data_IF_929606605236
#
_entry.id   IF_929606605236
#
_cell.length_a   1.000
_cell.length_b   1.000
_cell.length_c   1.000
_cell.angle_alpha   90.00
_cell.angle_beta   90.00
_cell.angle_gamma   90.00
#
_symmetry.space_group_name_H-M   'P 1'
#
loop_
_entity.id
_entity.type
_entity.pdbx_description
1 polymer ?
#
# COMPACT_ATOMS: atom_id res chain seq x y z
N UNK A 1 -19.54 -36.73 16.33
CA UNK A 1 -18.36 -36.64 15.70
C UNK A 1 -17.86 -37.03 14.24
N UNK A 2 -18.90 -37.78 13.80
CA UNK A 2 -19.00 -38.40 12.02
C UNK A 2 -19.09 -37.14 11.87
N UNK A 3 -20.04 -36.21 11.70
CA UNK A 3 -20.75 -34.98 10.41
C UNK A 3 -18.69 -33.88 10.50
N UNK A 4 -17.74 -34.37 11.62
CA UNK A 4 -16.57 -33.51 11.18
C UNK A 4 -15.94 -33.68 10.20
N UNK A 5 -15.85 -35.09 10.07
CA UNK A 5 -15.06 -36.10 9.38
C UNK A 5 -15.06 -35.83 8.08
N UNK A 6 -16.37 -35.91 7.66
CA UNK A 6 -17.28 -35.55 6.28
C UNK A 6 -17.06 -34.12 5.77
N UNK A 7 -16.72 -33.34 6.30
CA UNK A 7 -16.29 -32.16 6.65
C UNK A 7 -15.02 -31.82 6.29
N UNK A 8 -13.89 -32.30 6.37
CA UNK A 8 -12.33 -31.88 7.11
C UNK A 8 -11.89 -33.43 7.06
N UNK A 9 -10.81 -33.43 6.78
CA UNK A 9 -9.60 -34.76 6.77
C UNK A 9 -9.19 -33.66 7.63
N UNK A 10 -8.23 -33.98 9.12
CA UNK A 10 -7.42 -33.94 9.86
C UNK A 10 -5.98 -34.21 9.87
N UNK A 11 -6.31 -35.74 8.88
CA UNK A 11 -4.90 -36.90 9.12
C UNK A 11 -3.84 -36.28 7.55
N UNK A 12 -4.89 -35.29 7.02
CA UNK A 12 -4.59 -35.10 5.56
C UNK A 12 -2.67 -34.25 6.38
N UNK A 13 -2.07 -34.63 5.85
CA UNK A 13 -0.49 -33.81 6.12
C UNK A 13 -0.71 -32.52 5.00
N UNK A 14 -1.25 -32.64 4.33
CA UNK A 14 -1.02 -31.36 2.97
C UNK A 14 -1.92 -29.89 3.97
N UNK A 15 -3.10 -30.50 5.23
CA UNK A 15 -4.02 -29.67 5.68
C UNK A 15 -2.65 -28.91 6.51
N UNK A 16 -2.16 -29.42 7.18
CA UNK A 16 -0.83 -29.06 7.65
C UNK A 16 0.54 -28.36 7.44
N UNK A 17 0.91 -28.75 5.51
CA UNK A 17 1.69 -27.89 5.60
C UNK A 17 1.01 -26.84 4.56
N UNK A 18 -0.16 -26.70 4.11
CA UNK A 18 -0.81 -25.47 3.86
C UNK A 18 -0.41 -24.27 4.52
N UNK A 19 -1.33 -24.92 6.04
CA UNK A 19 -1.33 -23.99 7.46
C UNK A 19 -0.05 -22.94 7.27
N UNK A 20 0.83 -23.94 7.48
CA UNK A 20 2.52 -23.42 7.98
C UNK A 20 2.85 -22.45 6.72
N UNK A 21 2.74 -22.88 5.66
CA UNK A 21 2.84 -22.34 4.61
C UNK A 21 2.29 -20.46 4.44
N UNK A 22 1.23 -20.72 4.76
CA UNK A 22 -0.06 -19.78 4.73
C UNK A 22 0.48 -18.82 5.99
N UNK A 23 1.17 -19.21 7.11
CA UNK A 23 1.49 -18.75 8.60
C UNK A 23 2.79 -17.87 7.31
N UNK A 24 3.97 -18.67 7.04
CA UNK A 24 5.14 -18.55 6.93
C UNK A 24 5.27 -17.28 5.97
N UNK A 25 4.74 -17.36 4.67
CA UNK A 25 4.34 -15.78 3.79
C UNK A 25 4.40 -14.64 3.90
N UNK A 26 3.63 -14.07 4.96
CA UNK A 26 3.14 -13.19 5.79
C UNK A 26 4.33 -12.86 6.83
N UNK A 27 4.59 -14.28 7.39
CA UNK A 27 5.70 -13.52 8.56
C UNK A 27 7.09 -13.05 8.00
N UNK A 28 7.73 -13.94 7.16
CA UNK A 28 8.59 -13.90 6.21
C UNK A 28 9.00 -12.18 5.76
N UNK A 29 7.45 -11.68 5.05
CA UNK A 29 7.55 -10.27 4.41
C UNK A 29 7.79 -9.39 5.18
N UNK A 30 6.96 -9.87 6.43
CA UNK A 30 7.11 -8.77 7.91
C UNK A 30 8.10 -8.24 8.31
N UNK A 31 8.92 -10.43 8.86
CA UNK A 31 10.16 -10.26 9.69
C UNK A 31 11.40 -9.49 9.11
N UNK A 32 11.29 -10.11 7.86
CA UNK A 32 12.46 -9.47 6.47
C UNK A 32 12.81 -8.25 6.66
N UNK A 33 11.70 -7.54 6.26
CA UNK A 33 11.03 -6.11 6.17
C UNK A 33 11.92 -5.23 7.34
N UNK A 34 11.55 -5.63 8.63
CA UNK A 34 11.96 -4.88 9.62
C UNK A 34 13.42 -5.37 9.94
N UNK A 35 13.84 -6.33 9.94
CA UNK A 35 15.26 -7.02 9.93
C UNK A 35 16.33 -5.99 9.27
N UNK A 36 15.96 -5.84 7.64
CA UNK A 36 16.34 -4.93 7.11
C UNK A 36 16.73 -3.71 7.45
N UNK A 37 15.58 -3.05 7.90
CA UNK A 37 14.92 -1.53 8.14
C UNK A 37 16.35 -1.26 9.65
N UNK A 38 15.86 -2.03 10.31
CA UNK A 38 17.28 -1.72 11.52
C UNK A 38 18.71 -2.09 11.59
N UNK A 39 19.12 -3.11 10.65
CA UNK A 39 20.67 -4.10 10.43
C UNK A 39 21.31 -3.50 8.90
N UNK A 40 20.25 -3.27 8.08
CA UNK A 40 20.69 -2.94 6.47
C UNK A 40 21.45 -4.08 6.28
N UNK A 41 21.65 -5.33 6.77
CA UNK A 41 22.62 -6.69 6.19
C UNK A 41 22.56 -7.26 5.09
N UNK A 42 21.14 -7.15 4.88
CA UNK A 42 20.62 -7.45 3.45
C UNK A 42 21.19 -6.35 2.40
N UNK A 43 20.79 -5.16 2.60
CA UNK A 43 21.57 -4.23 1.85
C UNK A 43 23.32 -4.26 1.54
N UNK A 44 23.88 -4.30 2.77
CA UNK A 44 24.91 -4.58 3.21
C UNK A 44 25.42 -5.47 2.32
N UNK A 45 24.76 -6.94 2.14
CA UNK A 45 25.66 -8.37 1.33
C UNK A 45 25.50 -7.65 0.16
N UNK A 46 24.50 -7.18 -0.33
CA UNK A 46 24.59 -7.01 -1.92
C UNK A 46 25.05 -5.93 -2.18
N UNK A 47 25.35 -4.45 -1.50
CA UNK A 47 26.31 -3.58 -1.85
C UNK A 47 25.43 -2.47 -2.35
N UNK A 48 24.04 -2.60 -2.76
CA UNK A 48 23.14 -1.94 -3.09
C UNK A 48 21.11 -1.91 -2.61
N UNK A 49 20.79 -1.02 -2.11
CA UNK A 49 19.40 -0.92 -1.82
C UNK A 49 18.44 -1.63 -2.33
N UNK A 50 19.19 -1.31 -4.07
CA UNK A 50 17.72 -1.85 -4.96
C UNK A 50 17.90 -3.19 -5.11
N UNK A 51 19.18 -3.76 -5.11
CA UNK A 51 19.34 -5.72 -5.38
C UNK A 51 19.04 -6.17 -4.27
N UNK A 52 18.77 -5.82 -2.91
CA UNK A 52 18.77 -6.39 -1.85
C UNK A 52 16.94 -6.10 -1.40
N UNK A 53 16.43 -5.37 -2.04
CA UNK A 53 14.96 -5.47 -2.35
C UNK A 53 14.04 -6.28 -3.07
N UNK A 54 15.01 -6.13 -4.18
CA UNK A 54 14.88 -7.46 -5.16
C UNK A 54 14.86 -8.68 -5.22
N UNK A 55 15.89 -8.99 -4.43
CA UNK A 55 15.94 -10.47 -4.43
C UNK A 55 15.40 -10.58 -3.08
N UNK A 56 14.53 -10.00 -2.08
CA UNK A 56 14.09 -10.75 -0.85
C UNK A 56 12.55 -10.86 -1.20
N UNK A 57 12.15 -9.66 -2.27
CA UNK A 57 10.98 -9.56 -3.39
C UNK A 57 11.00 -11.09 -4.22
N UNK A 58 11.70 -11.54 -4.68
CA UNK A 58 11.86 -12.73 -5.70
C UNK A 58 11.85 -13.59 -4.47
N UNK A 59 12.34 -13.56 -3.02
CA UNK A 59 12.16 -14.79 -1.79
C UNK A 59 10.61 -14.89 -1.52
N UNK A 60 10.37 -13.57 -1.31
CA UNK A 60 8.59 -13.69 -0.77
C UNK A 60 7.68 -14.28 -1.86
N UNK A 61 7.85 -13.52 -3.80
CA UNK A 61 7.03 -14.62 -4.12
C UNK A 61 7.20 -15.73 -4.50
N UNK A 62 8.31 -16.22 -4.39
CA UNK A 62 8.46 -17.71 -4.37
C UNK A 62 7.57 -18.61 -3.10
N UNK A 63 8.16 -17.74 -1.98
CA UNK A 63 7.05 -18.21 -0.95
C UNK A 63 5.46 -18.28 -0.96
N UNK A 64 4.97 -17.16 -1.64
CA UNK A 64 3.77 -16.68 -2.06
C UNK A 64 3.38 -17.96 -3.03
N UNK A 65 3.85 -18.24 -4.35
CA UNK A 65 3.28 -19.26 -5.18
C UNK A 65 3.63 -20.47 -4.37
N UNK A 66 4.36 -20.98 -3.61
CA UNK A 66 4.34 -22.15 -2.79
C UNK A 66 2.98 -22.07 -2.06
N UNK A 67 2.86 -21.29 -1.51
CA UNK A 67 1.25 -20.96 -0.36
C UNK A 67 0.69 -21.24 -1.14
N UNK A 68 0.30 -20.36 -2.84
CA UNK A 68 -0.88 -20.71 -3.24
C UNK A 68 -0.84 -22.24 -3.83
N UNK A 69 -0.07 -22.64 -4.37
CA UNK A 69 0.06 -24.09 -4.97
C UNK A 69 -0.14 -25.00 -4.09
N UNK A 70 0.35 -25.22 -2.81
CA UNK A 70 -0.43 -25.93 -1.72
C UNK A 70 -1.38 -25.91 -1.27
N UNK A 71 -2.34 -24.82 -1.13
CA UNK A 71 -3.16 -24.36 -1.10
C UNK A 71 -4.67 -25.22 -2.20
N UNK A 72 -3.94 -24.72 -3.18
CA UNK A 72 -4.82 -25.38 -4.62
C UNK A 72 -4.59 -26.98 -4.64
N UNK A 73 -3.75 -27.75 -4.01
CA UNK A 73 -3.37 -29.46 -3.94
C UNK A 73 -4.62 -29.51 -2.54
N UNK A 74 -4.57 -28.79 -1.65
CA UNK A 74 -5.48 -28.75 -0.39
C UNK A 74 -6.98 -28.49 -1.17
N UNK A 75 -6.91 -28.05 -1.59
CA UNK A 75 -8.62 -27.71 -1.96
C UNK A 75 -8.93 -29.17 -3.14
N UNK A 76 -7.99 -29.61 -3.73
CA UNK A 76 -8.97 -30.91 -4.40
C UNK A 76 -8.96 -32.34 -3.80
N UNK A 77 -8.00 -32.28 -2.39
CA UNK A 77 -7.83 -33.56 -1.62
C UNK A 77 -9.03 -33.27 -0.66
N UNK A 78 -9.60 -32.25 -0.61
CA UNK A 78 -10.18 -32.31 0.95
C UNK A 78 -11.62 -32.29 0.57
N UNK A 79 -12.38 -32.70 1.82
CA UNK A 79 -13.82 -33.33 1.53
C UNK A 79 -14.69 -32.10 0.59
N UNK A 80 -15.33 -32.50 0.09
CA UNK A 80 -16.47 -30.93 -0.21
C UNK A 80 -17.79 -31.12 0.46
N UNK A 81 -17.94 -29.41 0.97
CA UNK A 81 -19.20 -30.11 1.01
C UNK A 81 -20.45 -29.64 0.57
N UNK A 82 -21.49 -30.61 0.19
CA UNK A 82 -22.91 -30.73 -0.42
C UNK A 82 -23.70 -29.31 -0.34
N UNK A 83 -23.66 -28.68 0.44
CA UNK A 83 -24.31 -27.41 0.27
C UNK A 83 -23.60 -26.46 -0.55
N UNK A 84 -22.47 -26.51 -0.70
CA UNK A 84 -21.67 -25.36 -1.49
C UNK A 84 -21.60 -26.19 -3.16
N UNK A 85 -21.97 -27.33 -3.41
CA UNK A 85 -21.90 -28.09 -4.49
C UNK A 85 -23.14 -27.65 -5.48
N UNK A 86 -22.75 -26.71 -5.89
CA UNK A 86 -24.27 -26.33 -6.89
C UNK A 86 -23.24 -25.28 -8.02
N UNK A 87 -23.31 -25.69 -9.12
CA UNK A 87 -22.21 -24.94 -10.42
C UNK A 87 -22.81 -22.81 -10.21
N UNK A 88 -24.25 -22.43 -9.39
CA UNK A 88 -23.84 -20.88 -9.62
C UNK A 88 -23.24 -20.75 -8.32
N UNK A 89 -23.11 -21.55 -7.38
CA UNK A 89 -22.31 -20.99 -6.43
C UNK A 89 -20.86 -21.10 -6.52
N UNK A 90 -20.53 -22.29 -7.48
CA UNK A 90 -19.31 -22.40 -8.22
C UNK A 90 -18.86 -20.67 -8.57
N UNK A 91 -19.50 -21.07 -9.62
CA UNK A 91 -19.77 -19.55 -10.83
C UNK A 91 -19.52 -18.39 -10.06
N UNK A 92 -19.94 -17.88 -8.74
CA UNK A 92 -19.86 -17.08 -8.06
C UNK A 92 -18.43 -17.22 -7.29
N UNK A 93 -18.19 -17.94 -6.93
CA UNK A 93 -16.45 -18.61 -6.73
C UNK A 93 -15.39 -18.10 -7.57
N UNK A 94 -15.55 -18.52 -8.24
CA UNK A 94 -14.86 -18.17 -9.80
C UNK A 94 -14.76 -16.69 -10.08
N UNK A 95 -15.99 -16.10 -10.30
CA UNK A 95 -16.18 -15.16 -10.30
C UNK A 95 -15.46 -13.92 -9.54
N UNK A 96 -15.47 -14.26 -7.77
CA UNK A 96 -14.88 -13.77 -6.57
C UNK A 96 -12.94 -13.89 -6.85
N UNK A 97 -12.74 -14.78 -7.30
CA UNK A 97 -11.23 -15.38 -7.97
C UNK A 97 -10.91 -14.59 -8.35
N UNK A 98 -11.10 -14.52 -9.76
CA UNK A 98 -10.90 -13.58 -10.97
C UNK A 98 -10.74 -11.85 -10.84
N UNK A 99 -12.40 -11.60 -9.63
CA UNK A 99 -12.30 -10.17 -9.37
C UNK A 99 -11.16 -9.86 -8.59
N UNK A 100 -10.88 -10.86 -7.46
CA UNK A 100 -9.86 -10.74 -6.51
C UNK A 100 -8.15 -10.79 -7.13
N UNK A 101 -8.23 -11.65 -8.05
CA UNK A 101 -6.47 -11.44 -8.73
C UNK A 101 -6.32 -9.92 -10.05
N UNK A 102 -7.39 -9.36 -10.17
CA UNK A 102 -7.72 -8.26 -11.06
C UNK A 102 -7.17 -7.18 -10.10
N UNK A 103 -7.63 -7.14 -8.88
CA UNK A 103 -7.21 -5.93 -7.42
C UNK A 103 -6.17 -6.60 -7.17
N UNK A 104 -5.58 -7.51 -7.07
CA UNK A 104 -4.13 -7.82 -7.05
C UNK A 104 -2.87 -7.78 -8.25
N UNK A 105 -3.65 -7.96 -9.46
CA UNK A 105 -2.70 -6.65 -10.05
C UNK A 105 -3.27 -5.59 -10.40
N UNK A 106 -3.81 -4.82 -10.07
CA UNK A 106 -3.98 -3.41 -9.92
C UNK A 106 -3.51 -2.93 -9.03
N UNK A 107 -2.81 -3.67 -7.64
CA UNK A 107 -1.86 -3.28 -6.39
C UNK A 107 -0.64 -3.22 -6.92
N UNK A 108 -0.42 -4.14 -8.04
CA UNK A 108 0.52 -4.76 -8.53
C UNK A 108 1.27 -3.54 -9.26
N UNK A 109 0.80 -2.90 -10.17
CA UNK A 109 0.27 -1.89 -11.25
C UNK A 109 0.58 -1.01 -10.48
N UNK A 110 -0.22 -0.50 -9.64
CA UNK A 110 0.02 0.97 -9.13
C UNK A 110 1.19 1.13 -8.48
N UNK A 111 1.52 0.22 -6.77
CA UNK A 111 2.56 0.47 -6.11
C UNK A 111 4.06 0.26 -7.07
N UNK A 112 3.76 -0.86 -7.80
CA UNK A 112 5.12 -1.10 -8.71
C UNK A 112 5.79 -2.19 -7.66
N UNK A 113 6.81 -3.19 -8.32
CA UNK A 113 7.26 -4.11 -7.48
C UNK A 113 8.11 -3.63 -6.48
N UNK A 114 8.79 -2.05 -6.04
CA UNK A 114 9.47 -2.05 -4.62
C UNK A 114 8.11 -1.07 -4.03
N UNK A 115 7.09 -0.89 -3.86
CA UNK A 115 6.16 -0.32 -3.35
C UNK A 115 5.30 -1.68 -2.64
N UNK A 116 5.07 -2.90 -3.52
CA UNK A 116 4.63 -3.84 -3.10
C UNK A 116 5.37 -4.93 -1.80
N UNK A 117 6.80 -4.73 -2.05
CA UNK A 117 7.62 -5.25 -1.80
C UNK A 117 8.53 -4.74 -0.72
N UNK A 118 8.00 -3.54 0.62
CA UNK A 118 8.16 -2.93 1.45
C UNK A 118 9.42 -2.34 1.27
N UNK A 119 9.43 -1.99 -0.28
CA UNK A 119 11.28 -1.02 -1.02
C UNK A 119 10.71 0.31 0.50
N UNK A 120 10.16 0.88 1.54
CA UNK A 120 10.50 1.94 2.02
C UNK A 120 11.28 0.92 3.33
N UNK A 121 11.15 0.04 3.47
CA UNK A 121 12.36 -1.00 4.37
C UNK A 121 13.38 -0.51 4.22
N UNK A 122 13.63 -0.58 2.83
CA UNK A 122 14.89 -0.66 2.31
C UNK A 122 15.82 0.98 1.76
N UNK A 123 14.72 2.07 2.50
CA UNK A 123 14.85 3.45 1.95
C UNK A 123 14.31 3.83 0.54
N UNK A 124 13.55 2.88 0.04
CA UNK A 124 12.97 3.14 -1.23
C UNK A 124 11.74 3.46 -0.99
N UNK A 125 11.39 4.88 -0.14
CA UNK A 125 10.06 5.35 -0.35
C UNK A 125 9.42 5.90 -1.70
N UNK A 126 8.26 5.58 -1.89
CA UNK A 126 6.89 6.17 -2.73
C UNK A 126 7.23 8.00 -2.48
N UNK A 127 7.10 9.07 -3.38
CA UNK A 127 6.79 10.46 -2.97
C UNK A 127 5.86 10.63 -2.68
N UNK A 128 5.02 10.25 -3.30
CA UNK A 128 3.13 10.10 -3.08
C UNK A 128 2.46 8.77 -2.75
N UNK A 129 1.74 8.87 -1.94
CA UNK A 129 0.55 8.18 -1.72
C UNK A 129 -0.33 7.42 -2.96
N UNK A 130 -0.13 6.27 -3.17
CA UNK A 130 -1.02 5.73 -4.06
C UNK A 130 -2.34 6.59 -4.36
N UNK A 131 -2.88 6.35 -5.28
CA UNK A 131 -4.71 7.14 -4.49
C UNK A 131 -5.23 6.66 -5.95
N UNK A 132 -4.91 5.42 -7.15
CA UNK A 132 -5.72 5.00 -8.04
C UNK A 132 -5.87 3.44 -7.71
N UNK A 133 -7.58 3.11 -8.36
CA UNK A 133 -8.15 1.73 -8.16
C UNK A 133 -6.38 0.71 -7.67
N UNK A 134 -6.56 -0.15 -6.82
CA UNK A 134 -7.92 -0.10 -5.73
C UNK A 134 -7.55 0.75 -4.47
N UNK A 135 -6.82 1.55 -4.35
CA UNK A 135 -6.30 2.23 -3.34
C UNK A 135 -7.39 3.38 -3.18
N UNK A 136 -7.69 4.10 -4.25
CA UNK A 136 -8.94 5.22 -3.75
C UNK A 136 -11.01 4.66 -3.01
N UNK A 137 -10.64 3.40 -3.04
CA UNK A 137 -11.97 2.65 -2.66
C UNK A 137 -11.49 1.42 -1.26
N UNK A 138 -9.91 0.97 -0.78
CA UNK A 138 -10.02 0.39 0.20
C UNK A 138 -8.59 1.45 0.68
N UNK A 139 -8.50 0.71 1.97
CA UNK A 139 -7.54 1.49 2.71
C UNK A 139 -5.97 0.29 2.58
N UNK A 140 -6.22 -0.48 2.05
CA UNK A 140 -5.17 -1.81 2.31
C UNK A 140 -5.61 -2.93 1.00
N UNK A 141 -5.77 -2.54 -0.30
CA UNK A 141 -6.64 -3.44 -0.76
C UNK A 141 -5.46 -4.95 -1.27
N UNK A 142 -4.15 -4.65 -1.50
CA UNK A 142 -3.17 -5.49 -1.49
C UNK A 142 -3.64 -6.64 -0.43
N UNK A 143 -3.95 -6.44 1.11
CA UNK A 143 -4.49 -7.54 1.92
C UNK A 143 -6.03 -7.65 1.62
N UNK A 144 -6.60 -7.24 1.30
CA UNK A 144 -8.21 -7.51 0.85
C UNK A 144 -7.97 -8.47 -0.54
N UNK A 145 -7.50 -8.49 -1.51
CA UNK A 145 -7.30 -8.74 -2.80
C UNK A 145 -6.83 -10.33 -2.38
N UNK A 146 -6.09 -10.60 -1.85
CA UNK A 146 -5.68 -12.01 -1.15
C UNK A 146 -6.43 -12.99 -0.60
N UNK A 147 -7.15 -12.16 0.21
CA UNK A 147 -8.56 -12.34 1.26
C UNK A 147 -9.49 -13.00 0.04
N UNK A 148 -9.54 -11.86 -0.52
CA UNK A 148 -11.09 -12.25 -1.73
C UNK A 148 -10.64 -13.44 -3.15
N UNK A 149 -9.37 -13.76 -3.01
CA UNK A 149 -8.47 -14.82 -3.73
C UNK A 149 -9.22 -16.45 -3.18
N UNK A 150 -8.61 -16.15 -2.20
CA UNK A 150 -8.92 -17.16 -1.01
C UNK A 150 -10.36 -17.73 -0.60
N UNK A 151 -11.04 -17.12 -0.25
CA UNK A 151 -12.18 -17.24 0.37
C UNK A 151 -12.84 -17.46 -1.98
N UNK A 152 -13.03 -16.91 -2.56
CA UNK A 152 -13.65 -17.25 -3.91
C UNK A 152 -13.33 -18.25 -4.16
N UNK A 153 -12.11 -18.92 -4.14
CA UNK A 153 -11.35 -20.44 -4.93
C UNK A 153 -11.53 -21.60 -3.67
N UNK A 154 -11.92 -20.96 -2.58
CA UNK A 154 -12.46 -21.97 -1.51
C UNK A 154 -14.04 -22.44 -1.65
N UNK A 155 -14.94 -21.30 -2.18
CA UNK A 155 -16.21 -21.54 -2.51
C UNK A 155 -16.54 -22.27 -3.76
N UNK A 156 -15.61 -21.73 -4.88
CA UNK A 156 -15.92 -22.35 -5.92
C UNK A 156 -15.38 -24.17 -5.81
N UNK A 157 -14.17 -24.33 -5.67
CA UNK A 157 -13.86 -26.08 -4.65
C UNK A 157 -15.21 -26.90 -3.76
N UNK A 158 -15.62 -25.74 -3.60
CA UNK A 158 -17.14 -26.38 -2.35
C UNK A 158 -16.50 -26.75 -0.94
N UNK A 159 -15.00 -26.51 -0.50
CA UNK A 159 -14.26 -26.39 0.61
C UNK A 159 -14.85 -25.74 1.79
N UNK A 160 -15.34 -27.18 2.91
CA UNK A 160 -15.50 -25.85 4.18
C UNK A 160 -14.20 -25.79 5.22
N UNK A 161 -13.13 -26.48 5.03
CA UNK A 161 -11.86 -26.19 5.25
C UNK A 161 -11.43 -25.19 4.63
N UNK A 162 -11.57 -24.88 3.30
CA UNK A 162 -11.00 -23.61 2.58
C UNK A 162 -11.48 -22.64 3.16
N UNK A 163 -12.93 -22.47 3.40
CA UNK A 163 -13.30 -21.25 4.20
C UNK A 163 -13.13 -20.93 5.68
N UNK A 164 -12.78 -21.68 6.30
CA UNK A 164 -11.86 -21.74 7.59
C UNK A 164 -10.81 -20.72 7.47
N UNK A 165 -9.65 -21.62 6.82
CA UNK A 165 -8.55 -21.17 6.44
C UNK A 165 -8.69 -19.34 5.42
N UNK A 166 -9.93 -19.08 4.92
CA UNK A 166 -10.15 -17.88 4.32
C UNK A 166 -9.66 -16.75 5.52
N UNK A 167 -11.03 -17.53 6.42
CA UNK A 167 -10.65 -16.74 7.99
C UNK A 167 -9.89 -16.33 8.72
N UNK A 168 -8.47 -17.56 8.99
CA UNK A 168 -7.29 -18.11 9.28
C UNK A 168 -6.73 -16.73 8.46
N UNK A 169 -6.83 -17.03 7.22
CA UNK A 169 -5.54 -15.79 6.41
C UNK A 169 -6.11 -14.32 6.31
N UNK A 170 -7.35 -13.93 6.88
CA UNK A 170 -8.19 -12.72 7.15
C UNK A 170 -7.26 -12.18 8.52
N UNK A 171 -6.96 -12.85 9.47
CA UNK A 171 -6.73 -12.67 10.93
C UNK A 171 -5.27 -12.71 10.61
N UNK A 172 -4.64 -13.52 9.58
CA UNK A 172 -3.12 -13.22 9.64
C UNK A 172 -2.58 -11.86 8.58
N UNK A 173 -3.48 -11.68 8.01
CA UNK A 173 -3.35 -10.66 6.97
C UNK A 173 -2.98 -9.17 8.60
N UNK A 174 -4.66 -8.98 9.09
CA UNK A 174 -4.95 -7.82 10.00
C UNK A 174 -3.55 -8.10 11.07
N UNK A 175 -3.32 -8.77 11.52
CA UNK A 175 -2.75 -9.06 12.39
C UNK A 175 -1.17 -8.09 11.99
N UNK A 176 -0.92 -8.92 10.48
CA UNK A 176 0.52 -8.11 10.01
C UNK A 176 0.17 -6.54 10.08
N UNK A 177 -1.14 -5.77 9.12
CA UNK A 177 -1.48 -4.71 8.84
C UNK A 177 -1.76 -4.06 10.28
N UNK A 178 -1.89 -4.42 11.11
CA UNK A 178 -2.10 -3.37 12.75
C UNK A 178 -0.64 -3.22 13.07
N UNK A 179 0.26 -4.02 12.77
CA UNK A 179 1.81 -4.20 13.43
C UNK A 179 2.51 -3.03 12.31
N UNK A 180 2.22 -3.33 10.95
CA UNK A 180 2.82 -2.38 9.67
C UNK A 180 2.31 -0.98 9.53
N UNK A 181 1.37 -0.88 10.23
CA UNK A 181 0.57 0.55 9.82
C UNK A 181 0.95 1.79 10.63
N UNK A 182 1.40 1.15 12.04
CA UNK A 182 2.13 2.55 12.94
C UNK A 182 3.77 2.82 12.52
N UNK A 183 4.67 1.96 11.77
CA UNK A 183 6.06 1.84 11.33
C UNK A 183 5.72 2.42 10.21
N UNK A 184 5.01 2.11 9.42
CA UNK A 184 5.03 2.98 7.65
C UNK A 184 4.80 4.15 7.98
N UNK A 185 4.08 4.25 8.75
CA UNK A 185 3.06 6.19 9.38
C UNK A 185 4.59 6.64 9.99
N UNK A 186 5.52 5.95 10.85
CA UNK A 186 6.90 6.62 11.39
C UNK A 186 7.95 6.84 10.26
N UNK A 187 7.94 5.67 9.34
CA UNK A 187 9.09 5.78 8.33
C UNK A 187 8.69 7.65 7.53
N UNK A 188 7.62 7.59 6.93
CA UNK A 188 7.21 8.80 5.74
C UNK A 188 7.01 9.90 6.90
N UNK A 189 6.41 9.86 8.10
CA UNK A 189 7.02 11.20 9.21
C UNK A 189 8.49 11.73 9.35
N UNK A 190 9.23 10.84 9.41
CA UNK A 190 10.98 10.58 9.53
C UNK A 190 11.23 11.67 8.81
N UNK A 191 11.09 11.09 6.79
CA UNK A 191 11.33 11.68 5.74
C UNK A 191 10.46 12.92 5.51
N UNK A 192 9.33 13.28 5.88
CA UNK A 192 8.76 14.62 6.12
C UNK A 192 9.34 15.73 6.74
N UNK A 193 9.63 15.23 7.94
CA UNK A 193 11.13 15.92 9.02
C UNK A 193 12.18 16.49 8.75
N UNK A 194 12.89 15.38 7.91
CA UNK A 194 14.01 15.29 7.24
C UNK A 194 13.90 16.25 6.02
N UNK A 195 13.41 16.37 4.91
CA UNK A 195 13.24 17.30 4.15
C UNK A 195 12.25 18.84 4.52
N UNK A 196 12.03 19.03 5.19
CA UNK A 196 11.76 20.36 5.80
C UNK A 196 12.87 21.02 6.61
N UNK A 197 13.40 20.49 7.24
CA UNK A 197 15.17 20.47 7.56
C UNK A 197 15.70 21.06 7.01
N UNK A 198 15.59 20.60 5.78
CA UNK A 198 16.80 20.39 4.16
C UNK A 198 16.73 21.86 4.05
N UNK A 199 15.13 22.10 4.01
CA UNK A 199 14.26 23.24 3.36
C UNK A 199 14.68 24.06 3.83
N UNK A 200 14.69 24.30 4.95
CA UNK A 200 15.05 25.39 6.37
C UNK A 200 16.75 25.85 6.08
N UNK A 201 17.39 24.65 5.85
CA UNK A 201 18.27 24.92 6.05
C UNK A 201 19.10 25.78 4.55
N UNK A 202 18.75 25.35 3.49
CA UNK A 202 19.08 25.81 2.56
C UNK A 202 18.24 27.59 2.14
N UNK A 203 17.13 27.61 2.63
CA UNK A 203 16.48 28.70 3.24
C UNK A 203 17.40 29.62 3.61
N UNK A 204 18.41 29.35 4.99
CA UNK A 204 19.55 29.75 5.69
C UNK A 204 20.24 30.12 4.83
N UNK A 205 20.72 29.22 4.31
CA UNK A 205 21.69 29.78 3.09
C UNK A 205 22.19 30.74 2.07
N UNK A 206 20.53 31.08 1.42
CA UNK A 206 20.50 31.87 0.44
C UNK A 206 19.63 33.51 0.70
N UNK A 207 19.72 33.61 2.04
CA UNK A 207 19.13 35.00 2.97
C UNK A 207 20.77 35.86 3.18
N UNK A 208 21.96 34.93 2.93
CA UNK A 208 22.92 35.86 3.77
C UNK A 208 23.44 36.39 2.44
N UNK A 209 22.98 37.12 1.64
CA UNK A 209 24.04 37.51 -0.06
C UNK A 209 23.36 38.39 -0.27
N UNK A 210 22.58 39.17 0.20
CA UNK A 210 21.93 40.82 -0.35
C UNK A 210 22.17 42.32 0.85
N UNK A 211 23.00 41.93 1.43
CA UNK A 211 23.07 43.70 2.36
C UNK A 211 24.35 44.30 2.59
N UNK A 212 24.81 45.26 1.44
CA UNK A 212 25.96 45.83 1.24
C UNK A 212 26.31 46.56 0.11
N UNK A 213 25.62 48.06 -1.04
CA UNK A 213 26.34 48.59 -0.55
C UNK A 213 25.35 49.94 -1.87
N UNK A 214 24.80 50.76 -1.32
CA UNK A 214 25.27 52.40 -1.55
C UNK A 214 24.52 53.43 -1.45
N UNK A 215 24.91 54.15 0.08
CA UNK A 215 24.56 55.29 0.20
C UNK A 215 24.86 56.19 -1.12
N UNK A 216 23.22 56.75 -1.49
CA UNK A 216 24.69 58.32 -2.01
C UNK A 216 23.01 58.97 -2.13
N UNK A 217 22.51 60.37 -1.21
CA UNK A 217 22.40 61.45 -1.27
C UNK A 217 22.47 62.18 -2.45
N UNK A 218 21.19 62.73 -2.69
CA UNK A 218 21.06 64.22 -3.21
C UNK A 218 19.86 64.86 -3.38
N UNK A 219 19.11 65.95 -3.00
CA UNK A 219 18.50 66.65 -2.90
C UNK A 219 18.35 67.56 -4.09
N UNK A 220 17.20 67.58 -4.67
CA UNK A 220 17.03 69.28 -5.29
C UNK A 220 15.97 69.35 -6.60
N UNK A 221 14.96 70.54 -6.38
CA UNK A 221 14.23 70.90 -7.82
C UNK A 221 12.98 70.11 -8.05
N UNK A 222 11.53 71.48 -7.78
CA UNK A 222 11.05 72.30 -8.07
C UNK A 222 10.65 72.73 -9.70
N UNK A 223 9.28 72.64 -9.87
CA UNK A 223 8.69 73.04 -11.10
C UNK A 223 7.85 72.19 -11.94
N UNK A 224 6.77 72.46 -12.45
CA UNK A 224 5.77 72.70 -12.02
C UNK A 224 4.49 72.95 -13.52
N UNK A 225 3.02 73.64 -12.96
CA UNK A 225 2.28 73.34 -13.96
C UNK A 225 1.63 72.27 -14.61
N UNK A 226 0.45 72.28 -13.95
CA UNK A 226 -0.98 72.86 -14.45
C UNK A 226 -1.88 71.70 -15.33
N UNK A 227 -3.32 71.44 -15.55
CA UNK A 227 -4.21 73.03 -15.60
C UNK A 227 -5.53 71.51 -16.08
N UNK A 228 -6.48 71.76 -14.78
CA UNK A 228 -7.90 71.79 -15.84
C UNK A 228 -8.71 70.39 -15.16
N UNK A 229 -9.26 71.01 -14.20
CA UNK A 229 -11.04 71.07 -14.23
C UNK A 229 -11.91 70.40 -14.48
N UNK A 230 -12.90 70.40 -13.28
CA UNK A 230 -14.50 69.90 -13.86
C UNK A 230 -15.01 68.31 -13.88
N UNK A 231 -15.79 67.83 -13.31
CA UNK A 231 -16.11 68.30 -12.47
C UNK A 231 -17.74 67.16 -11.91
N UNK A 232 -18.24 67.34 -11.09
CA UNK A 232 -19.56 67.26 -10.20
C UNK A 232 -20.32 65.68 -10.64
N UNK A 233 -20.90 65.18 -9.63
CA UNK A 233 -21.72 64.81 -8.86
C UNK A 233 -22.75 63.43 -9.55
N UNK A 234 -22.81 62.43 -8.45
CA UNK A 234 -23.87 61.87 -8.50
C UNK A 234 -24.57 60.55 -9.14
N UNK A 235 -24.48 59.29 -7.86
CA UNK A 235 -26.07 59.05 -8.27
C UNK A 235 -25.85 57.54 -8.73
N UNK A 236 -25.94 56.50 -8.20
CA UNK A 236 -26.87 55.95 -7.52
C UNK A 236 -27.81 54.75 -8.23
N UNK A 237 -27.65 53.58 -7.85
CA UNK A 237 -29.02 52.71 -7.61
C UNK A 237 -29.06 51.79 -8.66
N UNK A 238 -29.65 50.24 -8.01
CA UNK A 238 -30.72 49.23 -8.62
C UNK A 238 -29.86 48.52 -9.41
N UNK A 239 -30.14 46.96 -9.54
CA UNK A 239 -30.87 45.93 -8.65
C UNK A 239 -30.71 44.88 -9.67
N UNK A 240 -30.86 43.83 -8.66
CA UNK A 240 -31.68 42.34 -9.26
C UNK A 240 -31.40 42.04 -10.56
N UNK A 241 -31.20 40.60 -10.46
CA UNK A 241 -31.56 39.11 -10.83
C UNK A 241 -31.37 38.93 -12.07
N UNK A 242 -30.91 37.41 -12.48
CA UNK A 242 -31.17 36.26 -12.93
C UNK A 242 -30.92 34.98 -12.01
#
# INVERSE_FOLDING_TARGET
MSFLHDLIDLDDWNLWMTIVCMALSPTWWFVSARFEYHTRYITKLFGNKYTACYVTGVITLALDCIRDWRYHILMAEQPKWAVLQNDTVEAIGNGLTIFGLVMVLSTWYQMGYTGILYGDYFDILKNERVTGFPYNVFNDPQYLAFNIVTFGTSVSHGSFIGLLLSIYHVFLMKTIAWLEDPFTSMIYEKRAKQESLKSDANGHSNGVGSKSSSVHKSKSKRNAHSNGTNGVSNGAIKNRKG
#
